data_IF_570002937155
#
_entry.id   IF_570002937155
#
_cell.length_a   1.000
_cell.length_b   1.000
_cell.length_c   1.000
_cell.angle_alpha   90.00
_cell.angle_beta   90.00
_cell.angle_gamma   90.00
#
_symmetry.space_group_name_H-M   'P 1'
#
loop_
_entity.id
_entity.type
_entity.pdbx_description
1 polymer ?
#
# COMPACT_ATOMS: atom_id res chain seq x y z
N UNK A 1 7.75 5.07 -21.06
CA UNK A 1 6.64 4.22 -21.41
C UNK A 1 7.15 4.12 -23.15
N UNK A 2 7.55 5.20 -23.74
CA UNK A 2 8.50 5.62 -25.02
C UNK A 2 9.06 3.96 -25.34
N UNK A 3 9.76 3.41 -24.48
CA UNK A 3 10.67 2.21 -25.19
C UNK A 3 9.87 0.48 -24.66
N UNK A 4 8.52 0.42 -23.72
CA UNK A 4 7.80 -0.40 -23.58
C UNK A 4 6.83 0.06 -25.31
N UNK A 5 6.58 1.03 -25.58
CA UNK A 5 5.72 1.30 -27.15
C UNK A 5 6.61 0.72 -28.46
N UNK A 6 8.07 0.77 -27.95
CA UNK A 6 9.06 0.55 -29.33
C UNK A 6 8.98 -0.77 -28.92
N UNK A 7 9.15 -1.33 -28.03
CA UNK A 7 9.46 -3.02 -27.90
C UNK A 7 7.79 -3.54 -28.47
N UNK A 8 6.71 -3.39 -28.04
CA UNK A 8 6.09 -3.79 -29.00
C UNK A 8 5.40 -3.71 -30.03
N UNK A 9 5.57 -2.28 -30.96
CA UNK A 9 5.56 -2.08 -31.89
C UNK A 9 6.41 -3.03 -32.91
N UNK A 10 7.66 -3.52 -32.08
CA UNK A 10 8.79 -4.69 -33.23
C UNK A 10 7.87 -6.37 -32.74
N UNK A 11 6.88 -6.67 -32.10
CA UNK A 11 6.01 -7.84 -31.74
C UNK A 11 4.89 -7.30 -33.08
N UNK A 12 4.81 -8.71 -33.54
CA UNK A 12 3.75 -9.33 -34.20
C UNK A 12 2.15 -9.53 -33.42
N UNK A 13 2.51 -9.37 -31.72
CA UNK A 13 1.62 -9.51 -31.21
C UNK A 13 0.63 -8.49 -31.05
N UNK A 14 -1.01 -8.86 -31.21
CA UNK A 14 -1.83 -7.68 -30.84
C UNK A 14 -2.50 -7.71 -29.35
N UNK A 15 -2.04 -5.78 -28.94
CA UNK A 15 -2.06 -5.38 -27.63
C UNK A 15 -3.24 -4.81 -27.89
N UNK A 16 -3.46 -4.20 -26.28
CA UNK A 16 -3.55 -3.13 -25.70
C UNK A 16 -3.27 -2.43 -24.75
N UNK A 17 -2.62 -1.16 -24.93
CA UNK A 17 -1.72 -0.58 -23.88
C UNK A 17 -2.47 -0.32 -23.35
N UNK A 18 -2.93 0.09 -22.15
CA UNK A 18 -3.84 0.73 -21.26
C UNK A 18 -2.71 1.92 -20.83
N UNK A 19 -2.91 3.28 -20.56
CA UNK A 19 -2.51 4.65 -20.41
C UNK A 19 -1.38 4.58 -19.08
N UNK A 20 -1.36 3.37 -18.52
CA UNK A 20 -0.99 3.21 -17.20
C UNK A 20 0.45 1.84 -17.09
N UNK A 21 0.85 1.59 -18.29
CA UNK A 21 1.78 0.73 -18.80
C UNK A 21 1.64 -1.13 -18.87
N UNK A 22 0.38 -0.98 -18.52
CA UNK A 22 -0.19 -2.32 -18.51
C UNK A 22 -0.40 -2.45 -19.93
N UNK A 23 -0.19 -4.15 -20.53
CA UNK A 23 0.04 -4.62 -22.14
C UNK A 23 -0.90 -5.97 -21.41
N UNK A 24 -2.11 -5.41 -22.14
CA UNK A 24 -3.32 -6.52 -22.62
C UNK A 24 -3.23 -7.21 -23.70
N UNK A 25 -2.47 -8.36 -23.66
CA UNK A 25 -2.32 -9.15 -25.25
C UNK A 25 -4.13 -9.75 -25.24
N UNK A 26 -4.67 -9.09 -26.76
CA UNK A 26 -5.45 -9.46 -27.38
C UNK A 26 -5.67 -10.57 -28.18
N UNK A 27 -4.57 -10.84 -28.42
CA UNK A 27 -4.78 -12.46 -28.76
C UNK A 27 -4.47 -13.49 -28.24
N UNK A 28 -4.15 -14.57 -28.91
CA UNK A 28 -3.62 -15.85 -27.60
C UNK A 28 -2.33 -16.18 -27.93
N UNK A 29 -1.40 -15.41 -28.08
CA UNK A 29 -0.09 -15.60 -28.01
C UNK A 29 0.56 -17.29 -27.76
N UNK A 30 0.95 -17.37 -28.09
CA UNK A 30 1.85 -19.05 -27.32
C UNK A 30 2.60 -18.65 -26.61
N UNK A 31 3.57 -19.70 -25.67
CA UNK A 31 4.00 -19.54 -24.32
C UNK A 31 5.69 -19.02 -25.24
N UNK A 32 6.14 -19.40 -26.26
CA UNK A 32 7.22 -19.22 -27.25
C UNK A 32 7.36 -17.71 -27.35
N UNK A 33 6.22 -16.81 -28.26
CA UNK A 33 5.94 -15.25 -28.42
C UNK A 33 5.99 -14.56 -27.15
N UNK A 34 5.34 -15.52 -25.92
CA UNK A 34 5.63 -14.63 -24.85
C UNK A 34 6.97 -14.52 -24.16
N UNK A 35 7.75 -15.46 -24.25
CA UNK A 35 9.31 -15.81 -23.29
C UNK A 35 10.11 -15.12 -24.54
N UNK A 36 9.72 -15.02 -25.97
CA UNK A 36 10.30 -13.87 -26.63
C UNK A 36 10.07 -12.50 -26.26
N UNK A 37 9.06 -12.31 -25.99
CA UNK A 37 9.05 -10.84 -25.10
C UNK A 37 9.25 -10.62 -24.07
N UNK A 38 9.49 -11.26 -23.09
CA UNK A 38 10.18 -11.25 -22.03
C UNK A 38 11.45 -11.12 -22.04
N UNK A 39 12.02 -11.48 -23.13
CA UNK A 39 13.71 -11.85 -23.12
C UNK A 39 14.12 -10.11 -23.39
N UNK A 40 13.18 -9.87 -24.57
CA UNK A 40 13.27 -8.58 -25.24
C UNK A 40 13.00 -7.39 -23.68
N UNK A 41 12.42 -7.70 -22.92
CA UNK A 41 11.95 -6.21 -21.93
C UNK A 41 13.59 -6.28 -20.92
N UNK A 42 14.00 -7.79 -20.74
CA UNK A 42 15.04 -7.91 -20.05
C UNK A 42 16.34 -7.16 -20.78
N UNK A 43 16.96 -6.37 -20.01
CA UNK A 43 17.92 -4.98 -20.45
C UNK A 43 17.29 -4.05 -21.05
N UNK A 44 16.24 -3.96 -21.09
CA UNK A 44 15.66 -2.22 -21.38
C UNK A 44 15.06 -1.25 -19.28
N UNK A 45 15.14 -1.88 -18.57
CA UNK A 45 15.27 -1.73 -17.43
C UNK A 45 13.77 -1.72 -17.17
N UNK A 46 12.97 -2.53 -17.88
CA UNK A 46 11.66 -2.90 -17.52
C UNK A 46 11.64 -4.57 -17.04
N UNK A 47 10.71 -4.48 -15.90
CA UNK A 47 10.93 -5.94 -15.32
C UNK A 47 9.10 -6.67 -15.51
N UNK A 48 9.15 -7.92 -16.31
CA UNK A 48 7.72 -8.07 -16.55
C UNK A 48 7.20 -9.04 -14.81
N UNK A 49 5.94 -8.32 -14.46
CA UNK A 49 5.62 -8.68 -13.17
C UNK A 49 4.39 -9.79 -13.40
N UNK A 50 4.97 -11.21 -13.01
CA UNK A 50 3.94 -12.24 -13.10
C UNK A 50 2.79 -12.46 -12.47
N UNK A 51 2.32 -11.51 -11.40
CA UNK A 51 1.26 -11.03 -10.89
C UNK A 51 1.07 -9.36 -10.63
N UNK A 52 0.46 -9.03 -11.99
CA UNK A 52 0.08 -7.40 -11.93
C UNK A 52 -0.71 -7.73 -10.70
N UNK A 53 -1.43 -8.30 -10.24
CA UNK A 53 -2.76 -7.72 -9.04
C UNK A 53 -1.97 -7.54 -7.68
N UNK A 54 -1.00 -8.63 -7.80
CA UNK A 54 -0.35 -8.73 -6.28
C UNK A 54 0.87 -7.47 -6.12
N UNK A 55 1.11 -6.95 -7.10
CA UNK A 55 2.57 -6.34 -6.92
C UNK A 55 1.24 -5.07 -7.08
N UNK A 56 0.63 -4.33 -7.81
CA UNK A 56 -0.74 -3.33 -7.48
C UNK A 56 -1.11 -3.49 -5.71
N UNK A 57 -1.10 -4.66 -5.25
CA UNK A 57 -1.69 -4.61 -3.77
C UNK A 57 0.04 -4.13 -3.25
N UNK A 58 0.49 -5.03 -3.56
CA UNK A 58 1.93 -4.46 -2.33
C UNK A 58 2.43 -2.41 -2.69
N UNK A 59 2.22 -2.44 -3.89
CA UNK A 59 2.49 -0.91 -4.25
C UNK A 59 1.55 0.26 -3.31
N UNK A 60 0.55 -0.58 -2.76
CA UNK A 60 -0.88 0.19 -2.31
C UNK A 60 -0.50 0.46 -0.82
N UNK A 61 0.14 -1.26 -0.33
CA UNK A 61 0.51 -1.17 1.28
C UNK A 61 1.61 -0.41 1.30
N UNK A 62 2.47 -0.46 0.52
CA UNK A 62 3.81 0.56 0.34
C UNK A 62 3.85 1.90 0.79
N UNK A 63 2.80 2.08 0.10
CA UNK A 63 2.21 3.78 -0.74
C UNK A 63 1.30 4.26 0.80
N UNK A 64 0.47 3.20 1.72
CA UNK A 64 -0.38 3.42 2.99
C UNK A 64 0.93 3.73 4.24
N UNK A 65 1.65 2.47 4.29
CA UNK A 65 2.88 2.68 4.94
C UNK A 65 3.71 4.33 5.05
N UNK A 66 4.10 4.43 4.23
CA UNK A 66 5.12 5.77 3.09
C UNK A 66 4.36 6.38 4.36
N UNK A 67 2.87 6.62 3.78
CA UNK A 67 1.88 8.14 4.46
C UNK A 67 1.97 8.56 5.82
N UNK A 68 1.72 7.05 6.67
CA UNK A 68 1.90 6.84 7.94
C UNK A 68 3.46 7.05 8.86
N UNK A 69 4.44 7.06 7.97
CA UNK A 69 5.84 7.22 8.50
C UNK A 69 6.11 8.54 8.19
N UNK A 70 6.37 9.21 7.30
CA UNK A 70 6.49 10.30 6.76
C UNK A 70 5.99 11.26 7.03
N UNK A 71 4.58 11.29 7.37
CA UNK A 71 3.94 12.64 7.43
C UNK A 71 3.56 12.61 8.93
N UNK A 72 4.22 13.92 9.62
CA UNK A 72 3.94 14.15 10.81
C UNK A 72 2.61 14.68 11.34
N UNK A 73 1.36 14.76 10.36
CA UNK A 73 0.84 15.12 10.42
C UNK A 73 -0.53 14.34 9.41
N UNK A 74 -0.87 13.23 9.85
CA UNK A 74 -1.99 12.33 8.70
C UNK A 74 -3.64 13.11 8.69
N UNK A 75 -3.85 14.27 9.40
CA UNK A 75 -4.75 15.01 8.42
C UNK A 75 -4.45 15.91 7.64
N UNK A 76 -3.37 16.20 6.74
CA UNK A 76 -3.48 17.21 5.96
C UNK A 76 -3.87 16.57 4.45
N UNK A 77 -4.12 15.29 4.20
CA UNK A 77 -4.11 14.64 3.11
C UNK A 77 -5.18 13.39 3.11
N UNK A 78 -6.27 13.49 2.73
CA UNK A 78 -7.45 11.76 2.58
C UNK A 78 -6.28 10.95 2.35
N UNK A 79 -6.68 9.71 2.42
CA UNK A 79 -5.99 8.35 1.91
C UNK A 79 -6.45 7.92 0.24
N UNK A 80 -7.22 8.43 -0.06
CA UNK A 80 -8.09 8.58 -0.98
C UNK A 80 -7.60 9.30 -2.43
N UNK A 81 -7.35 10.65 -1.90
CA UNK A 81 -6.49 11.13 -2.53
C UNK A 81 -4.84 11.13 -2.77
N UNK A 82 -4.53 11.04 -1.85
CA UNK A 82 -2.97 10.19 -1.71
C UNK A 82 -2.60 8.86 -2.68
N UNK A 83 -3.39 8.13 -2.38
CA UNK A 83 -3.36 7.28 -3.19
C UNK A 83 -3.42 6.95 -4.71
N UNK A 84 -4.91 8.22 -5.19
CA UNK A 84 -4.93 8.09 -6.30
C UNK A 84 -3.66 8.68 -6.70
N UNK A 85 -3.49 9.97 -6.73
CA UNK A 85 -1.93 10.77 -6.99
C UNK A 85 -0.87 10.06 -6.58
N UNK A 86 -0.51 9.15 -6.51
CA UNK A 86 0.77 8.07 -6.06
C UNK A 86 0.70 7.39 -6.92
N UNK A 87 -0.39 6.83 -7.07
CA UNK A 87 -0.40 5.32 -8.03
C UNK A 87 -1.36 5.44 -9.32
N UNK A 88 -1.77 6.44 -9.76
CA UNK A 88 -2.46 6.89 -10.91
C UNK A 88 -3.21 5.93 -11.03
N UNK A 89 -4.05 5.42 -9.95
CA UNK A 89 -5.36 5.00 -10.34
C UNK A 89 -6.63 5.44 -9.36
N UNK A 90 -7.87 5.16 -10.14
CA UNK A 90 -8.88 5.43 -9.70
C UNK A 90 -9.02 5.06 -7.97
N UNK A 91 -9.58 5.89 -7.04
CA UNK A 91 -9.63 5.13 -5.52
C UNK A 91 -10.47 4.30 -5.94
N UNK A 92 -11.77 3.94 -6.65
CA UNK A 92 -12.96 2.78 -6.71
C UNK A 92 -12.33 1.51 -6.90
N UNK A 93 -11.09 1.97 -8.58
CA UNK A 93 -10.46 0.69 -8.66
C UNK A 93 -9.38 0.43 -7.66
N UNK A 94 -8.36 0.83 -7.02
CA UNK A 94 -8.14 0.70 -6.06
C UNK A 94 -8.40 -0.01 -4.50
N UNK A 95 -9.93 0.15 -4.36
CA UNK A 95 -10.15 -0.21 -3.22
C UNK A 95 -10.91 -1.61 -3.11
N UNK A 96 -11.27 -1.32 -5.10
CA UNK A 96 -11.87 -2.80 -5.36
C UNK A 96 -11.21 -3.84 -5.29
N UNK A 97 -9.87 -3.70 -5.90
CA UNK A 97 -8.75 -4.66 -6.02
C UNK A 97 -8.29 -5.28 -4.61
N UNK A 98 -8.20 -4.16 -3.92
CA UNK A 98 -7.60 -4.16 -2.65
C UNK A 98 -8.26 -5.40 -1.59
N UNK A 99 -9.40 -4.90 -1.61
CA UNK A 99 -10.77 -5.63 -0.74
C UNK A 99 -11.02 -6.83 -1.35
N UNK A 100 -10.73 -7.72 -2.77
CA UNK A 100 -11.02 -8.61 -3.50
C UNK A 100 -10.05 -9.49 -2.84
N UNK A 101 -8.33 -8.85 -2.97
CA UNK A 101 -7.65 -9.74 -2.72
C UNK A 101 -6.99 -9.81 -1.45
N UNK A 102 -7.42 -8.73 -0.30
CA UNK A 102 -6.77 -9.01 1.25
C UNK A 102 -7.81 -9.58 2.10
N UNK A 103 -9.19 -9.33 1.46
CA UNK A 103 -10.41 -9.07 2.47
C UNK A 103 -10.35 -7.68 3.32
N UNK A 104 -9.74 -7.23 3.33
CA UNK A 104 -9.50 -5.71 4.06
C UNK A 104 -10.17 -4.84 3.25
N UNK A 105 -10.77 -3.93 3.77
CA UNK A 105 -10.55 -2.29 2.93
C UNK A 105 -9.49 -1.70 3.26
N UNK A 106 -9.04 -0.63 2.51
CA UNK A 106 -8.11 0.27 2.34
C UNK A 106 -7.93 1.13 3.95
N UNK A 107 -8.91 1.42 4.26
CA UNK A 107 -9.59 1.70 5.45
C UNK A 107 -8.93 1.34 6.95
N UNK A 108 -9.93 -0.37 6.65
CA UNK A 108 -9.65 -1.02 7.67
C UNK A 108 -7.78 -0.96 8.06
N UNK A 109 -7.22 -1.12 7.00
CA UNK A 109 -5.78 -1.43 6.48
C UNK A 109 -5.16 -0.55 7.10
N UNK A 110 -4.99 0.83 6.84
CA UNK A 110 -4.84 2.13 7.39
C UNK A 110 -4.82 1.96 9.03
N UNK A 111 -6.44 1.83 9.46
CA UNK A 111 -6.51 1.77 10.99
C UNK A 111 -5.20 0.76 11.39
N UNK A 112 -5.40 -0.64 11.03
CA UNK A 112 -4.10 -1.57 11.25
C UNK A 112 -3.09 -0.94 11.46
N UNK A 113 -2.39 -0.49 10.27
CA UNK A 113 -0.77 -0.16 9.98
C UNK A 113 -0.60 1.20 11.48
N UNK A 114 -1.24 2.36 11.33
CA UNK A 114 -1.52 3.49 12.25
C UNK A 114 -1.33 2.75 13.89
N UNK A 115 -2.31 1.47 14.25
CA UNK A 115 -1.71 0.88 15.18
C UNK A 115 -0.82 0.24 15.52
N UNK A 116 -0.29 -0.65 14.52
CA UNK A 116 1.03 -1.00 14.29
C UNK A 116 2.34 0.21 15.11
N UNK A 117 2.24 1.39 14.36
CA UNK A 117 3.00 2.48 14.64
C UNK A 117 2.98 2.71 16.05
N UNK A 118 1.62 3.25 16.20
CA UNK A 118 1.19 3.17 17.91
C UNK A 118 2.31 2.25 18.48
N UNK A 119 2.43 1.16 18.23
CA UNK A 119 2.74 0.42 19.41
C UNK A 119 4.49 0.35 19.92
N UNK A 120 4.91 1.09 18.45
CA UNK A 120 6.46 0.96 18.29
C UNK A 120 6.32 2.38 19.29
N UNK A 121 5.70 3.65 18.98
CA UNK A 121 5.80 4.81 19.30
C UNK A 121 5.54 4.82 20.70
N UNK A 122 4.65 4.18 21.20
CA UNK A 122 4.52 3.55 22.94
C UNK A 122 5.58 2.97 23.70
N UNK A 123 6.20 1.83 22.87
CA UNK A 123 7.23 1.07 23.52
C UNK A 123 8.47 1.74 23.62
N UNK A 124 8.87 2.56 22.70
CA UNK A 124 10.03 3.97 22.38
C UNK A 124 9.80 4.94 23.58
N UNK A 125 8.96 5.21 23.92
CA UNK A 125 7.99 6.15 25.30
C UNK A 125 9.15 7.95 25.22
N UNK A 126 9.15 7.91 24.19
CA UNK A 126 9.35 9.50 23.53
C UNK A 126 8.38 10.45 23.51
N UNK A 127 7.67 9.92 23.31
CA UNK A 127 6.16 10.73 23.01
C UNK A 127 4.72 10.20 23.84
N UNK A 128 4.41 11.43 24.27
CA UNK A 128 2.78 11.44 25.18
C UNK A 128 1.53 10.85 24.38
N UNK A 129 0.94 10.46 24.76
CA UNK A 129 -0.16 9.64 23.91
C UNK A 129 -0.80 11.15 23.17
N UNK A 130 -0.90 12.05 24.06
CA UNK A 130 -1.67 13.28 22.96
C UNK A 130 -0.59 13.87 21.80
N UNK A 131 0.88 13.24 21.58
CA UNK A 131 1.71 13.59 20.38
C UNK A 131 1.13 12.48 19.54
N UNK A 132 0.95 11.46 20.18
CA UNK A 132 1.05 9.86 18.95
C UNK A 132 -0.60 10.33 18.70
N UNK A 133 -1.42 10.37 19.27
CA UNK A 133 -2.54 10.50 18.88
C UNK A 133 -2.60 11.87 17.97
N UNK A 134 -2.23 13.08 17.38
CA UNK A 134 -1.77 14.20 16.56
C UNK A 134 -0.87 13.29 15.89
N UNK A 135 0.20 13.30 15.55
CA UNK A 135 1.23 12.45 14.60
C UNK A 135 -0.27 11.36 13.81
N UNK A 136 -0.42 10.67 14.46
CA UNK A 136 -1.61 9.62 13.86
C UNK A 136 -2.66 10.19 13.24
N UNK A 137 -2.97 11.73 13.46
CA UNK A 137 -4.11 12.21 13.18
C UNK A 137 -5.68 11.85 13.62
N UNK A 138 -5.83 11.00 14.69
CA UNK A 138 -6.67 11.06 15.88
C UNK A 138 -7.44 11.84 15.97
N UNK A 139 -8.13 12.56 16.07
CA UNK A 139 -9.19 13.77 16.77
C UNK A 139 -8.77 13.98 18.41
N UNK A 140 -8.68 12.74 19.03
CA UNK A 140 -8.32 13.16 20.57
C UNK A 140 -7.39 11.78 21.02
N UNK A 141 -6.77 11.86 22.30
CA UNK A 141 -6.58 10.76 22.64
C UNK A 141 -7.14 8.97 22.98
N UNK A 142 -8.45 10.08 23.24
CA UNK A 142 -9.82 9.04 23.83
C UNK A 142 -10.53 8.32 22.46
N UNK A 143 -10.03 9.02 21.02
CA UNK A 143 -10.08 8.47 19.71
C UNK A 143 -9.00 7.27 19.51
N UNK A 144 -7.72 7.79 19.52
CA UNK A 144 -6.90 6.68 19.71
C UNK A 144 -6.73 4.91 20.56
N UNK A 145 -7.40 6.23 21.43
CA UNK A 145 -7.13 4.34 23.15
C UNK A 145 -8.53 3.52 22.21
N UNK A 146 -9.58 4.12 22.16
CA UNK A 146 -11.05 3.48 21.64
C UNK A 146 -10.29 2.94 20.35
N UNK A 147 -9.88 3.39 19.42
CA UNK A 147 -9.35 2.33 18.37
C UNK A 147 -8.49 1.57 18.52
N UNK A 148 -7.25 1.44 19.55
CA UNK A 148 -5.82 0.86 19.97
C UNK A 148 -6.56 -0.17 20.50
N UNK A 149 -7.76 -0.41 21.71
CA UNK A 149 -8.59 -1.31 22.07
C UNK A 149 -9.39 -2.22 21.23
N UNK A 150 -10.30 -1.73 20.48
CA UNK A 150 -10.51 -2.08 19.20
C UNK A 150 -10.02 -3.15 18.82
N UNK A 151 -8.71 -2.78 18.16
CA UNK A 151 -7.51 -3.70 16.96
C UNK A 151 -6.67 -4.50 18.12
N UNK A 152 -6.49 -4.09 19.18
CA UNK A 152 -5.64 -4.84 19.82
C UNK A 152 -5.99 -5.94 21.15
N UNK A 153 -7.38 -5.52 21.54
CA UNK A 153 -7.78 -5.76 22.96
C UNK A 153 -7.64 -5.02 24.06
N UNK A 154 -6.47 -4.13 24.04
CA UNK A 154 -6.00 -3.93 25.09
C UNK A 154 -6.15 -1.88 24.84
N UNK A 155 -5.89 -1.06 25.98
CA UNK A 155 -5.65 0.33 26.14
C UNK A 155 -4.07 0.16 25.74
N UNK A 156 -3.73 1.76 25.04
CA UNK A 156 -2.15 2.36 25.34
C UNK A 156 -1.45 1.78 26.35
N UNK A 157 -2.46 1.98 27.74
CA UNK A 157 -1.34 1.99 29.05
C UNK A 157 -0.90 0.95 29.60
N UNK A 158 -2.18 -0.32 29.19
CA UNK A 158 -1.97 -1.60 29.54
C UNK A 158 -1.37 -2.33 28.46
N UNK A 159 -0.95 -2.12 27.31
CA UNK A 159 0.00 -2.51 26.64
C UNK A 159 1.22 -1.85 26.94
N UNK A 160 1.78 -0.90 27.15
CA UNK A 160 3.11 -0.98 27.48
C UNK A 160 3.10 -1.29 28.66
N UNK A 161 2.19 -1.11 29.71
CA UNK A 161 2.60 -1.94 31.27
C UNK A 161 2.86 -3.68 31.11
N UNK A 162 2.21 -4.30 30.06
CA UNK A 162 2.47 -5.78 30.22
C UNK A 162 3.47 -5.97 29.26
N UNK A 163 4.12 -5.33 28.34
CA UNK A 163 5.60 -5.77 27.30
C UNK A 163 6.68 -4.73 28.66
N UNK A 164 6.36 -4.00 28.94
CA UNK A 164 7.82 -3.21 30.41
C UNK A 164 7.83 -4.11 31.23
N UNK A 165 6.91 -4.91 32.11
CA UNK A 165 7.11 -6.38 32.82
C UNK A 165 7.16 -7.82 32.51
N UNK A 166 7.51 -7.60 30.69
CA UNK A 166 8.33 -8.79 30.20
C UNK A 166 9.59 -8.82 29.76
N UNK A 167 10.08 -7.54 30.03
CA UNK A 167 11.83 -7.21 29.81
C UNK A 167 12.32 -7.12 30.98
N UNK A 168 11.66 -7.14 32.34
CA UNK A 168 12.44 -7.12 33.83
C UNK A 168 12.16 -8.87 33.96
#
# INVERSE_FOLDING_TARGET
MKVLEECLKETSLKYELNGWGEVKFTGQPDITEVNEFKNKLQGTGIYVIEDPRNELIQRIKDTISEMILLHDNFKSKKISTYLTEKLNYSYSYLSKIFSEYTHYSIEQFVILKKIDYAKKLILENKLSLTQISYKLGYSSVAHLSQQFKKTTGLTPTTFYNIIEKRKQ
#
